data_IF_069291609415
#
_entry.id   IF_069291609415
#
_cell.length_a   1.000
_cell.length_b   1.000
_cell.length_c   1.000
_cell.angle_alpha   90.00
_cell.angle_beta   90.00
_cell.angle_gamma   90.00
#
_symmetry.space_group_name_H-M   'P 1'
#
loop_
_entity.id
_entity.type
_entity.pdbx_description
1 polymer ?
#
# COMPACT_ATOMS: atom_id res chain seq x y z
N UNK A 1 -6.87 -3.23 -0.55
CA UNK A 1 -5.96 -2.66 1.06
C UNK A 1 -6.59 -3.38 2.40
N UNK A 2 -6.98 -4.29 2.38
CA UNK A 2 -7.67 -5.58 3.37
C UNK A 2 -6.06 -5.93 4.24
N UNK A 3 -5.38 -6.60 2.82
CA UNK A 3 -4.40 -7.57 3.85
C UNK A 3 -3.50 -6.43 4.35
N UNK A 4 -2.96 -5.24 4.23
CA UNK A 4 -2.27 -4.46 4.92
C UNK A 4 -2.96 -3.91 6.50
N UNK A 5 -4.42 -3.87 6.37
CA UNK A 5 -5.01 -3.21 7.47
C UNK A 5 -5.08 -4.76 8.27
N UNK A 6 -5.21 -6.20 8.19
CA UNK A 6 -5.30 -7.37 8.78
C UNK A 6 -3.95 -8.03 9.50
N UNK A 7 -3.03 -6.60 9.55
CA UNK A 7 -1.98 -7.02 10.72
C UNK A 7 -1.18 -8.02 10.24
N UNK A 8 -0.73 -8.37 8.86
CA UNK A 8 0.45 -8.79 8.29
C UNK A 8 1.35 -8.19 7.68
N UNK A 9 2.56 -8.86 8.41
CA UNK A 9 3.92 -8.12 8.15
C UNK A 9 4.48 -8.37 7.05
N UNK A 10 5.12 -6.97 6.70
CA UNK A 10 6.01 -7.24 4.99
C UNK A 10 6.93 -8.51 5.03
N UNK A 11 6.65 -9.34 6.24
CA UNK A 11 8.36 -10.28 6.03
C UNK A 11 7.09 -11.32 5.56
N UNK A 12 6.12 -11.45 5.98
CA UNK A 12 5.06 -12.52 5.96
C UNK A 12 4.40 -12.52 4.13
N UNK A 13 3.93 -11.55 4.17
CA UNK A 13 3.73 -11.42 2.52
C UNK A 13 5.04 -11.83 2.00
N UNK A 14 6.44 -11.27 2.05
CA UNK A 14 7.41 -12.06 1.33
C UNK A 14 7.60 -13.35 1.52
N UNK A 15 7.01 -14.01 2.16
CA UNK A 15 7.40 -15.20 2.97
C UNK A 15 6.11 -16.58 2.08
N UNK A 16 5.14 -15.12 1.86
CA UNK A 16 4.31 -16.08 0.52
C UNK A 16 4.14 -15.87 -0.77
N UNK A 17 4.95 -15.12 -0.97
CA UNK A 17 5.18 -14.54 -2.47
C UNK A 17 6.45 -14.47 -2.23
N UNK A 18 7.36 -15.22 -3.01
CA UNK A 18 8.76 -15.78 -3.07
C UNK A 18 9.63 -14.41 -3.86
N UNK A 19 8.83 -14.68 -5.38
CA UNK A 19 8.90 -13.47 -6.33
C UNK A 19 8.54 -12.30 -6.18
N UNK A 20 8.22 -11.99 -5.08
CA UNK A 20 7.95 -10.63 -4.67
C UNK A 20 8.96 -9.42 -3.89
N UNK A 21 9.16 -8.68 -4.39
CA UNK A 21 10.35 -7.61 -3.40
C UNK A 21 10.04 -6.86 -2.39
N UNK A 22 10.93 -6.47 -1.70
CA UNK A 22 9.97 -5.63 -0.55
C UNK A 22 10.26 -4.44 -0.95
N UNK A 23 10.99 -3.69 -2.12
CA UNK A 23 10.69 -2.83 -3.50
C UNK A 23 9.35 -2.44 -3.70
N UNK A 24 8.38 -3.73 -4.70
CA UNK A 24 7.20 -3.99 -5.39
C UNK A 24 6.53 -3.37 -3.70
N UNK A 25 6.37 -3.92 -2.59
CA UNK A 25 5.51 -3.54 -1.73
C UNK A 25 5.89 -1.64 -1.64
N UNK A 26 6.78 -1.62 -1.18
CA UNK A 26 6.89 -0.24 -0.50
C UNK A 26 6.72 0.42 -1.86
N UNK A 27 6.88 0.60 -3.14
CA UNK A 27 5.90 1.12 -4.20
C UNK A 27 4.80 1.31 -3.88
N UNK A 28 4.16 0.12 -4.02
CA UNK A 28 2.44 0.38 -3.72
C UNK A 28 2.11 0.79 -2.80
N UNK A 29 2.49 1.33 -1.30
CA UNK A 29 2.36 1.73 -0.16
C UNK A 29 2.60 3.46 -1.05
N UNK A 30 3.41 3.30 -1.21
CA UNK A 30 4.05 4.92 -1.75
C UNK A 30 2.75 5.12 -2.84
N UNK A 31 2.28 4.59 -3.64
CA UNK A 31 1.14 4.85 -4.39
C UNK A 31 -0.14 4.82 -4.01
N UNK A 32 -0.57 4.27 -2.88
CA UNK A 32 -1.57 4.42 -2.41
C UNK A 32 -1.63 5.52 -0.92
N UNK A 33 -0.48 5.80 -0.68
CA UNK A 33 -0.32 7.20 0.14
C UNK A 33 -0.59 7.99 -0.93
N UNK A 34 0.13 8.62 -2.06
CA UNK A 34 -0.02 9.60 -2.80
C UNK A 34 -1.99 9.57 -3.45
N UNK A 35 -2.78 8.58 -3.39
CA UNK A 35 -3.66 8.33 -3.65
C UNK A 35 -4.37 8.91 -2.63
N UNK A 36 -4.21 8.72 -1.30
CA UNK A 36 -4.76 9.13 0.07
C UNK A 36 -4.65 10.67 0.19
N UNK A 37 -3.45 11.23 -0.23
CA UNK A 37 -3.20 12.61 -0.35
C UNK A 37 -4.01 13.54 -1.28
N UNK A 38 -4.85 12.75 -2.60
CA UNK A 38 -5.16 13.57 -3.58
C UNK A 38 -6.59 13.76 -3.01
N UNK A 39 -7.05 12.95 -1.67
CA UNK A 39 -8.33 13.50 -1.26
C UNK A 39 -8.66 14.73 -1.10
N UNK A 40 -7.95 15.53 -0.84
CA UNK A 40 -8.79 16.71 -1.20
C UNK A 40 -9.05 17.57 -1.80
N UNK A 41 -10.17 17.17 -2.30
CA UNK A 41 -10.96 17.54 -3.75
C UNK A 41 -11.66 18.56 -3.38
N UNK A 42 -11.16 19.66 -3.62
CA UNK A 42 -12.01 21.39 -2.78
C UNK A 42 -13.31 21.02 -3.78
N UNK A 43 -14.38 20.86 -2.67
CA UNK A 43 -16.37 20.84 -3.54
C UNK A 43 -16.24 22.31 -3.55
N UNK A 44 -15.80 22.90 -5.21
CA UNK A 44 -16.07 24.08 -5.68
C UNK A 44 -17.81 24.15 -5.38
N UNK A 45 -18.20 25.39 -4.42
CA UNK A 45 -19.80 25.50 -4.15
C UNK A 45 -20.65 26.34 -5.57
#
# INVERSE_FOLDING_TARGET
MELLSAGMSIDEILADYDDLEQDDILAALQFATRLTQVKSIYHIA
#
